data_IF_294816620425
#
_entry.id   IF_294816620425
#
_cell.length_a   1.000
_cell.length_b   1.000
_cell.length_c   1.000
_cell.angle_alpha   90.00
_cell.angle_beta   90.00
_cell.angle_gamma   90.00
#
_symmetry.space_group_name_H-M   'P 1'
#
loop_
_entity.id
_entity.type
_entity.pdbx_description
1 polymer ?
#
# COMPACT_ATOMS: atom_id res chain seq x y z
N UNK A 1 10.85 -2.65 -63.63
CA UNK A 1 10.74 -1.40 -62.44
C UNK A 1 9.69 -2.26 -62.17
N UNK A 2 9.63 -2.53 -60.48
CA UNK A 2 9.02 -2.99 -59.63
C UNK A 2 8.77 -2.38 -58.37
N UNK A 3 8.04 -1.53 -58.00
CA UNK A 3 7.69 -0.87 -56.65
C UNK A 3 7.44 -1.72 -56.00
N UNK A 4 8.92 -1.64 -54.75
CA UNK A 4 8.70 -2.41 -53.64
C UNK A 4 7.48 -1.81 -52.60
N UNK A 5 6.13 -2.02 -52.29
CA UNK A 5 5.49 -1.90 -51.24
C UNK A 5 5.42 -2.21 -50.08
N UNK A 6 6.34 -1.38 -49.26
CA UNK A 6 6.46 -1.71 -47.98
C UNK A 6 5.39 -1.57 -46.95
N UNK A 7 4.37 -2.95 -46.85
CA UNK A 7 3.41 -2.71 -45.95
C UNK A 7 4.39 -3.19 -44.30
N UNK A 8 4.30 -1.69 -43.46
CA UNK A 8 4.54 -1.82 -42.22
C UNK A 8 3.52 -2.43 -41.56
N UNK A 9 3.61 -3.25 -40.89
CA UNK A 9 2.27 -4.10 -39.96
C UNK A 9 2.02 -2.85 -38.95
N UNK A 10 0.69 -2.79 -39.25
CA UNK A 10 0.00 -1.78 -38.24
C UNK A 10 -0.29 -2.22 -36.82
N UNK A 11 0.85 -3.15 -36.64
CA UNK A 11 0.77 -3.90 -35.24
C UNK A 11 2.09 -3.57 -33.79
N UNK A 12 3.23 -3.00 -34.41
CA UNK A 12 3.75 -1.86 -33.67
C UNK A 12 3.44 -0.77 -32.93
N UNK A 13 2.33 -0.33 -33.54
CA UNK A 13 1.50 1.14 -32.28
C UNK A 13 0.78 0.82 -31.09
N UNK A 14 0.16 -0.05 -30.41
CA UNK A 14 0.03 -0.71 -29.40
C UNK A 14 1.13 -0.46 -28.43
N UNK A 15 1.81 -0.36 -27.90
CA UNK A 15 3.25 0.27 -27.27
C UNK A 15 2.46 1.38 -26.16
N UNK A 16 1.31 1.87 -26.31
CA UNK A 16 0.69 3.24 -25.40
C UNK A 16 1.26 2.90 -24.46
N UNK A 17 1.91 2.74 -23.09
CA UNK A 17 1.92 3.66 -21.69
C UNK A 17 1.18 2.45 -21.42
N UNK A 18 1.95 1.32 -20.67
CA UNK A 18 1.77 0.39 -19.26
C UNK A 18 2.28 1.14 -18.14
N UNK A 19 1.91 2.29 -17.97
CA UNK A 19 1.96 2.88 -16.95
C UNK A 19 1.06 2.78 -15.55
N UNK A 20 1.37 2.27 -14.79
CA UNK A 20 0.42 2.24 -13.64
C UNK A 20 -0.90 1.11 -13.06
N UNK A 21 -0.32 0.07 -13.43
CA UNK A 21 -1.11 -0.85 -12.74
C UNK A 21 -0.40 -1.58 -12.02
N UNK A 22 -0.71 -1.47 -10.58
CA UNK A 22 -0.26 -2.62 -9.59
C UNK A 22 -0.82 -4.38 -9.90
N UNK A 23 -1.05 -4.64 -10.55
CA UNK A 23 -1.54 -5.78 -11.18
C UNK A 23 -0.26 -6.70 -11.69
N UNK A 24 -0.22 -8.07 -11.19
CA UNK A 24 0.68 -8.93 -11.15
C UNK A 24 0.23 -10.21 -11.40
N UNK A 25 1.00 -11.33 -12.45
CA UNK A 25 0.47 -12.42 -12.86
C UNK A 25 0.45 -13.40 -11.78
N UNK A 26 -0.44 -14.37 -11.54
CA UNK A 26 -0.34 -15.25 -10.22
C UNK A 26 -1.44 -14.94 -8.82
N UNK A 27 -0.99 -15.58 -7.95
CA UNK A 27 -1.84 -16.07 -6.60
C UNK A 27 -1.45 -15.36 -5.78
N UNK A 28 -1.88 -14.67 -4.79
CA UNK A 28 -1.40 -13.29 -3.99
C UNK A 28 -0.67 -14.15 -3.04
N UNK A 29 1.08 -14.06 -2.62
CA UNK A 29 1.94 -14.40 -1.59
C UNK A 29 1.31 -14.66 -0.28
N UNK A 30 1.90 -15.22 0.43
CA UNK A 30 1.23 -15.46 1.57
C UNK A 30 2.46 -15.21 2.86
N UNK A 31 3.00 -14.32 2.74
CA UNK A 31 4.20 -13.90 3.81
C UNK A 31 3.65 -13.79 4.89
N UNK A 32 4.93 -14.34 6.04
CA UNK A 32 4.54 -13.79 7.54
C UNK A 32 4.63 -12.45 7.81
N UNK A 33 3.76 -12.70 8.75
CA UNK A 33 3.26 -11.36 9.34
C UNK A 33 3.93 -10.97 10.90
N UNK A 34 3.81 -9.56 11.49
CA UNK A 34 4.43 -9.49 12.71
C UNK A 34 3.78 -10.42 14.01
N UNK A 35 4.97 -11.26 14.51
CA UNK A 35 4.46 -12.23 15.85
C UNK A 35 3.90 -11.13 16.73
N UNK A 36 3.06 -11.64 17.32
CA UNK A 36 2.51 -10.85 18.60
C UNK A 36 2.55 -9.90 18.42
N UNK A 37 1.52 -9.37 17.45
CA UNK A 37 1.50 -7.86 17.02
C UNK A 37 0.26 -7.12 18.00
N UNK A 38 1.08 -5.84 18.98
CA UNK A 38 -0.46 -5.16 19.53
C UNK A 38 -0.85 -4.04 18.88
N UNK A 39 -1.75 -4.11 18.47
CA UNK A 39 -2.93 -2.69 18.64
C UNK A 39 -2.54 -1.81 19.04
N UNK A 40 -2.43 -1.92 20.68
CA UNK A 40 -2.46 -0.62 21.47
C UNK A 40 -1.21 0.15 20.89
N UNK A 41 0.39 -0.81 20.49
CA UNK A 41 1.57 -0.13 20.25
C UNK A 41 1.57 0.68 19.64
N UNK A 42 1.01 0.19 18.17
CA UNK A 42 0.79 0.43 17.02
C UNK A 42 -0.14 1.78 16.60
N UNK A 43 -1.30 2.03 17.68
CA UNK A 43 -1.63 3.21 18.08
C UNK A 43 -1.02 4.80 17.44
N UNK A 44 -1.45 5.98 17.05
CA UNK A 44 -0.69 6.75 16.34
C UNK A 44 -0.56 7.13 15.85
N UNK A 45 0.35 8.17 14.98
CA UNK A 45 0.86 8.92 13.74
C UNK A 45 1.48 7.93 12.99
N UNK A 46 2.29 7.83 11.70
CA UNK A 46 2.81 7.24 10.87
C UNK A 46 2.55 7.90 9.79
N UNK A 47 4.31 8.45 9.43
CA UNK A 47 4.19 8.92 8.02
C UNK A 47 4.73 8.18 7.46
N UNK A 48 3.94 8.33 5.86
CA UNK A 48 4.08 7.30 4.67
C UNK A 48 5.72 7.58 3.93
N UNK A 49 6.57 6.89 4.19
CA UNK A 49 7.95 7.25 3.78
C UNK A 49 7.78 6.23 2.20
N UNK A 50 7.20 5.40 1.55
CA UNK A 50 7.55 4.67 0.89
C UNK A 50 6.19 4.12 0.34
N UNK A 51 5.45 4.06 -0.50
CA UNK A 51 4.17 3.49 -1.11
C UNK A 51 4.78 2.61 -2.54
N UNK A 52 3.61 1.43 -2.81
CA UNK A 52 3.78 1.18 -3.67
C UNK A 52 2.17 1.85 -5.08
N UNK A 53 2.74 2.45 -6.02
CA UNK A 53 1.86 3.19 -6.67
C UNK A 53 0.14 2.36 -6.43
N UNK A 54 -0.55 3.61 -6.04
CA UNK A 54 -2.03 3.05 -6.10
C UNK A 54 -3.04 3.70 -6.76
N UNK A 55 -4.26 3.75 -7.12
CA UNK A 55 -4.99 4.53 -7.30
C UNK A 55 -5.99 5.85 -6.84
N UNK A 56 -6.15 5.17 -5.66
CA UNK A 56 -6.77 5.75 -4.90
C UNK A 56 -5.95 7.03 -3.86
N UNK A 57 -4.63 6.21 -3.89
CA UNK A 57 -3.80 7.59 -2.71
C UNK A 57 -2.28 8.19 -3.59
N UNK A 58 -2.71 9.52 -4.41
CA UNK A 58 -1.71 9.52 -5.31
C UNK A 58 -0.68 11.36 -4.65
N UNK A 59 -1.12 11.21 -3.43
CA UNK A 59 -0.63 12.71 -3.25
C UNK A 59 0.79 12.30 -2.53
N UNK A 60 1.30 13.27 -2.00
CA UNK A 60 2.88 13.26 -1.51
C UNK A 60 2.61 13.58 -0.04
N UNK A 61 3.58 13.53 0.61
CA UNK A 61 3.65 14.09 2.62
C UNK A 61 2.39 13.25 3.37
N UNK A 62 2.66 11.61 2.97
CA UNK A 62 0.88 11.25 3.31
C UNK A 62 1.28 10.79 4.63
N UNK A 63 0.00 10.98 5.33
CA UNK A 63 0.31 10.16 6.53
C UNK A 63 -0.93 9.39 7.30
N UNK A 64 -0.61 8.45 8.10
CA UNK A 64 -2.28 7.41 8.28
C UNK A 64 -2.08 7.95 10.12
N UNK A 65 -3.00 7.96 10.74
CA UNK A 65 -3.36 8.54 12.45
C UNK A 65 -4.48 7.25 12.64
N UNK A 66 -3.93 6.51 13.23
CA UNK A 66 -4.68 5.38 13.56
C UNK A 66 -5.33 5.63 15.16
N UNK A 67 -6.39 4.86 15.46
CA UNK A 67 -7.07 5.49 17.09
C UNK A 67 -7.67 4.08 17.46
N UNK A 68 -7.78 3.89 18.51
CA UNK A 68 -8.05 2.39 18.88
C UNK A 68 -9.76 2.59 19.36
N UNK A 69 -10.51 2.21 18.74
CA UNK A 69 -12.08 2.13 18.76
C UNK A 69 -12.52 1.44 19.84
N UNK A 70 -12.46 0.02 19.90
CA UNK A 70 -12.54 -1.26 20.62
C UNK A 70 -11.84 -2.01 20.30
N UNK A 71 -11.84 -3.13 20.96
CA UNK A 71 -10.95 -4.72 20.75
C UNK A 71 -11.00 -4.91 19.36
N UNK A 72 -9.96 -5.14 18.62
CA UNK A 72 -9.95 -5.42 17.08
C UNK A 72 -10.02 -4.38 16.46
N UNK A 73 -10.55 -2.95 16.85
CA UNK A 73 -11.25 -2.24 15.66
C UNK A 73 -10.50 -0.88 16.14
N UNK A 74 -9.98 -0.61 14.80
CA UNK A 74 -9.08 0.84 14.83
C UNK A 74 -9.87 1.88 13.82
N UNK A 75 -9.59 2.85 14.24
CA UNK A 75 -10.23 4.20 12.97
C UNK A 75 -8.76 4.68 12.49
N UNK A 76 -9.45 4.97 10.85
CA UNK A 76 -7.87 5.34 10.30
C UNK A 76 -8.46 6.73 10.15
N UNK A 77 -7.31 7.42 10.13
CA UNK A 77 -7.53 9.46 8.88
C UNK A 77 -5.93 8.89 8.47
N UNK A 78 -6.43 8.98 7.03
CA UNK A 78 -5.41 9.01 6.08
C UNK A 78 -5.19 10.56 6.02
N UNK A 79 -4.40 11.46 5.95
CA UNK A 79 -4.06 12.62 4.74
C UNK A 79 -2.92 12.74 3.67
N UNK A 80 -2.97 13.46 2.85
CA UNK A 80 -2.37 13.15 1.43
C UNK A 80 -2.10 14.81 1.09
N UNK A 81 -0.90 15.62 0.74
CA UNK A 81 -1.02 16.76 -0.18
C UNK A 81 -0.82 16.68 -1.70
N UNK A 82 -2.25 16.96 -2.32
CA UNK A 82 -2.51 16.75 -3.44
C UNK A 82 -2.68 18.22 -4.29
N UNK A 83 -1.63 18.89 -4.74
CA UNK A 83 -1.73 19.90 -5.98
C UNK A 83 -1.90 21.12 -5.06
N UNK A 84 -1.31 20.87 -3.74
CA UNK A 84 -1.35 21.94 -2.85
C UNK A 84 -2.37 22.53 -1.65
N UNK A 85 -3.21 21.62 -1.38
CA UNK A 85 -4.71 21.39 -0.67
C UNK A 85 -4.02 20.13 0.20
N UNK A 86 -4.74 19.84 1.22
CA UNK A 86 -4.80 19.02 2.02
C UNK A 86 -6.02 17.94 2.02
N UNK A 87 -6.01 16.39 1.32
CA UNK A 87 -6.41 15.08 1.37
C UNK A 87 -7.03 14.77 2.20
N UNK A 88 -7.78 14.13 2.56
CA UNK A 88 -8.05 13.37 3.83
C UNK A 88 -9.03 12.27 3.22
N UNK A 89 -9.17 11.11 3.95
CA UNK A 89 -9.75 10.07 3.84
C UNK A 89 -10.02 9.63 5.72
N UNK A 90 -11.26 8.86 5.72
CA UNK A 90 -11.77 8.55 7.36
C UNK A 90 -12.33 6.80 6.94
N UNK A 91 -11.54 6.31 7.98
CA UNK A 91 -11.93 4.90 7.38
C UNK A 91 -11.85 3.75 9.09
N UNK A 92 -11.92 2.93 8.53
CA UNK A 92 -11.73 1.80 10.18
C UNK A 92 -10.96 0.61 9.31
N UNK A 93 -10.46 -0.06 10.46
CA UNK A 93 -9.49 -1.12 10.54
C UNK A 93 -10.13 -2.13 11.00
N UNK A 94 -10.36 -3.45 10.80
CA UNK A 94 -11.30 -4.35 11.79
C UNK A 94 -10.24 -5.89 11.74
N UNK A 95 -10.05 -6.29 12.45
CA UNK A 95 -9.56 -7.66 12.92
C UNK A 95 -9.94 -9.00 12.63
N UNK A 96 -9.94 -9.61 11.54
CA UNK A 96 -11.33 -10.94 11.49
C UNK A 96 -11.05 -12.11 12.35
N UNK A 97 -9.81 -12.42 12.01
CA UNK A 97 -9.43 -13.72 13.24
C UNK A 97 -8.26 -12.87 14.68
N UNK A 98 -8.90 -13.12 15.55
CA UNK A 98 -8.11 -12.78 16.85
C UNK A 98 -6.64 -13.13 16.78
N UNK A 99 -6.80 -14.49 16.24
CA UNK A 99 -5.14 -15.32 16.38
C UNK A 99 -4.50 -15.24 15.38
N UNK A 100 -4.74 -14.16 14.41
CA UNK A 100 -3.63 -13.24 13.74
C UNK A 100 -4.25 -11.77 13.53
N UNK A 101 -3.85 -11.15 14.60
CA UNK A 101 -3.97 -9.96 14.73
C UNK A 101 -3.42 -8.85 14.13
N UNK A 102 -2.24 -8.88 13.32
CA UNK A 102 -1.33 -8.00 12.41
C UNK A 102 -2.38 -8.27 10.94
N UNK A 103 -2.98 -8.99 10.87
CA UNK A 103 -4.51 -9.31 9.71
C UNK A 103 -5.58 -8.48 9.55
N UNK A 104 -5.70 -7.44 9.21
CA UNK A 104 -6.93 -6.40 9.20
C UNK A 104 -7.47 -6.03 7.84
N UNK A 105 -8.75 -5.70 7.70
CA UNK A 105 -9.26 -5.09 6.92
C UNK A 105 -9.75 -3.70 7.10
N UNK A 106 -8.96 -3.49 6.00
CA UNK A 106 -9.63 -1.49 5.84
C UNK A 106 -11.03 -1.23 4.79
N UNK A 107 -11.42 0.26 5.56
CA UNK A 107 -12.88 0.29 4.81
C UNK A 107 -12.24 1.91 5.08
N UNK A 108 -12.78 2.38 3.52
CA UNK A 108 -12.65 3.83 3.93
C UNK A 108 -14.17 4.66 3.27
N UNK A 109 -15.15 3.58 2.44
CA UNK A 109 -16.85 3.59 2.43
C UNK A 109 -17.10 2.67 2.59
N UNK A 110 -18.48 2.55 2.75
CA UNK A 110 -19.10 1.35 3.60
C UNK A 110 -20.07 0.63 2.29
N UNK A 111 -19.61 1.20 0.95
CA UNK A 111 -20.02 0.36 -0.71
C UNK A 111 -18.94 -0.11 -1.12
N UNK A 112 -17.63 0.30 -0.36
CA UNK A 112 -16.39 -0.27 -0.89
C UNK A 112 -15.93 -1.94 -0.46
N UNK A 113 -15.18 -2.84 -1.57
CA UNK A 113 -15.21 -3.77 -0.26
C UNK A 113 -14.20 -3.17 0.42
N UNK A 114 -14.10 -4.47 1.39
CA UNK A 114 -12.37 -4.42 2.36
C UNK A 114 -11.32 -4.40 1.63
N UNK A 115 -10.07 -3.54 2.01
CA UNK A 115 -8.76 -3.71 1.27
C UNK A 115 -7.87 -4.70 2.69
N UNK A 116 -7.07 -5.76 2.02
CA UNK A 116 -6.40 -6.00 3.01
C UNK A 116 -5.25 -5.46 3.62
N UNK A 117 -4.84 -4.86 5.12
CA UNK A 117 -3.92 -4.36 5.62
C UNK A 117 -3.53 -5.15 6.40
N UNK A 118 -1.82 -6.26 5.90
CA UNK A 118 -1.17 -7.10 6.73
C UNK A 118 -0.08 -5.90 7.16
N UNK A 119 0.13 -5.87 8.64
CA UNK A 119 1.59 -5.62 9.06
C UNK A 119 2.23 -6.91 9.29
N UNK A 120 3.69 -6.78 8.03
CA UNK A 120 4.31 -8.07 7.64
C UNK A 120 5.39 -7.56 8.64
N UNK A 121 6.14 -6.27 9.48
CA UNK A 121 7.21 -5.87 10.55
C UNK A 121 6.93 -4.86 10.92
N UNK A 122 7.32 -4.32 12.53
CA UNK A 122 7.09 -3.29 12.94
C UNK A 122 8.09 -3.19 14.04
N UNK A 123 8.64 -2.64 14.35
CA UNK A 123 8.74 -2.47 16.11
C UNK A 123 8.17 -0.97 17.04
N UNK A 124 7.04 -0.76 16.45
CA UNK A 124 6.26 -0.42 16.80
C UNK A 124 6.47 1.42 17.34
N UNK A 125 7.73 1.67 17.34
CA UNK A 125 8.53 3.06 17.51
C UNK A 125 8.98 3.44 16.45
N UNK A 126 9.57 2.90 15.49
CA UNK A 126 10.27 3.38 14.28
C UNK A 126 9.65 3.42 12.88
N UNK A 127 9.25 1.74 12.59
CA UNK A 127 8.78 1.71 11.24
C UNK A 127 7.70 1.04 11.55
N UNK A 128 7.03 0.72 10.13
CA UNK A 128 6.18 -0.37 9.90
C UNK A 128 5.85 -0.61 8.19
N UNK A 129 6.18 -2.07 8.07
CA UNK A 129 5.71 -2.30 6.75
C UNK A 129 4.43 -2.98 6.61
N UNK A 130 3.54 -2.44 5.84
CA UNK A 130 2.62 -3.06 5.77
C UNK A 130 2.63 -3.53 4.42
N UNK A 131 1.77 -4.70 3.99
CA UNK A 131 1.17 -5.29 2.45
C UNK A 131 -0.28 -5.90 2.34
N UNK A 132 -0.54 -5.70 1.39
CA UNK A 132 -2.13 -5.61 0.99
C UNK A 132 -2.04 -6.33 -0.35
N UNK A 133 -2.72 -7.75 -0.54
CA UNK A 133 -2.86 -8.43 -1.93
C UNK A 133 -4.49 -8.66 -2.11
N UNK A 134 -4.97 -8.83 -3.12
CA UNK A 134 -6.14 -9.32 -3.37
C UNK A 134 -6.25 -9.92 -4.81
N UNK A 135 -6.23 -11.24 -4.52
CA UNK A 135 -6.61 -11.96 -6.04
C UNK A 135 -7.55 -12.00 -6.99
N UNK A 136 -7.30 -11.74 -7.99
CA UNK A 136 -8.21 -11.25 -9.42
C UNK A 136 -8.27 -12.54 -10.23
N UNK A 137 -8.35 -13.70 -10.05
CA UNK A 137 -8.23 -14.80 -10.65
C UNK A 137 -7.04 -15.40 -11.20
N UNK A 138 -6.26 -15.33 -12.37
CA UNK A 138 -5.25 -15.45 -12.74
C UNK A 138 -4.07 -14.25 -12.45
N UNK A 139 -4.78 -13.38 -12.06
CA UNK A 139 -3.67 -11.97 -11.45
C UNK A 139 -3.82 -11.79 -9.95
N UNK A 140 -3.20 -10.66 -9.49
CA UNK A 140 -3.28 -9.87 -8.31
C UNK A 140 -3.14 -9.15 -8.01
N UNK A 141 -3.91 -7.87 -7.36
CA UNK A 141 -3.64 -6.67 -7.13
C UNK A 141 -3.27 -6.51 -5.86
N UNK A 142 -1.86 -5.70 -6.03
CA UNK A 142 -0.86 -5.57 -4.67
C UNK A 142 -0.95 -3.89 -4.22
N UNK A 143 -0.61 -3.93 -2.73
CA UNK A 143 -0.06 -2.67 -2.45
C UNK A 143 0.66 -2.70 -1.08
N UNK A 144 1.50 -1.76 -1.01
CA UNK A 144 2.61 -1.94 0.11
C UNK A 144 2.79 -0.76 0.34
N UNK A 145 2.86 -0.41 2.09
CA UNK A 145 3.74 0.95 2.23
C UNK A 145 4.54 0.78 3.15
N UNK A 146 5.34 1.63 3.47
CA UNK A 146 6.74 1.52 4.18
C UNK A 146 6.29 3.35 5.12
N UNK A 147 6.24 2.99 6.56
CA UNK A 147 6.25 4.22 7.44
C UNK A 147 6.68 3.93 8.10
N UNK A 148 6.65 5.34 8.73
CA UNK A 148 7.72 5.64 10.16
C UNK A 148 7.18 6.78 11.21
N UNK A 149 7.35 6.66 12.33
CA UNK A 149 6.97 7.36 13.64
C UNK A 149 7.53 9.18 13.44
N UNK A 150 8.23 9.04 12.63
CA UNK A 150 9.07 10.63 11.93
C UNK A 150 9.03 10.73 10.80
N UNK A 151 8.91 12.10 9.86
CA UNK A 151 8.26 12.30 8.59
C UNK A 151 9.59 11.64 7.48
N UNK A 152 10.91 11.31 8.37
CA UNK A 152 12.31 10.21 7.47
C UNK A 152 12.05 8.84 8.20
N UNK A 153 13.14 8.20 7.46
CA UNK A 153 13.51 7.05 7.99
C UNK A 153 15.25 6.76 7.68
N UNK A 154 15.83 6.10 8.72
CA UNK A 154 17.00 6.08 8.54
C UNK A 154 17.41 4.81 7.51
N UNK A 155 18.33 4.99 6.30
CA UNK A 155 18.75 4.56 5.08
C UNK A 155 19.15 3.09 5.68
N UNK A 156 19.61 2.15 6.68
CA UNK A 156 19.95 0.80 6.82
C UNK A 156 18.27 0.33 6.83
N UNK A 157 17.57 0.77 8.03
CA UNK A 157 16.21 0.67 8.09
C UNK A 157 15.54 0.48 6.58
N UNK A 158 15.58 0.93 5.90
CA UNK A 158 14.43 1.42 4.75
C UNK A 158 15.55 0.42 3.80
N UNK A 159 16.50 0.05 3.31
CA UNK A 159 17.43 -1.03 2.64
C UNK A 159 16.93 -1.79 2.95
N UNK A 160 16.67 -2.48 4.27
CA UNK A 160 16.51 -3.85 4.49
C UNK A 160 15.27 -4.01 4.24
N UNK A 161 14.09 -2.72 4.44
CA UNK A 161 12.55 -3.16 3.88
C UNK A 161 12.48 -2.94 2.81
N UNK A 162 13.09 -2.27 1.82
CA UNK A 162 13.00 -1.78 0.35
C UNK A 162 13.37 -2.68 -0.49
N UNK A 163 13.66 -4.17 -0.86
CA UNK A 163 14.24 -5.12 -1.89
C UNK A 163 12.80 -4.71 -3.16
N UNK A 164 12.16 -3.90 -3.38
CA UNK A 164 11.67 -4.02 -4.80
C UNK A 164 11.11 -2.18 -5.19
N UNK A 165 12.09 -1.37 -5.88
CA UNK A 165 11.54 -0.69 -6.44
C UNK A 165 10.17 0.26 -6.02
N UNK A 166 10.65 1.08 -4.68
CA UNK A 166 10.14 2.18 -4.05
C UNK A 166 9.99 3.63 -4.02
N UNK A 167 9.38 4.24 -5.03
CA UNK A 167 8.98 5.73 -4.40
C UNK A 167 8.20 6.45 -3.58
N UNK A 168 9.41 7.32 -2.71
CA UNK A 168 9.31 7.73 -1.27
C UNK A 168 9.30 9.25 -1.37
N UNK A 169 8.89 9.98 -0.33
CA UNK A 169 9.46 11.29 0.26
C UNK A 169 10.53 11.73 0.79
N UNK A 170 11.03 12.68 -0.39
CA UNK A 170 12.52 13.52 0.23
C UNK A 170 11.90 15.22 0.27
#
# INVERSE_FOLDING_TARGET
MKHLIIVIPLTLLFALAASAQSIKIGKCPKPAVQANFDATRYIGKWYGIHKLPTPFQKGECSSATYTLKSEGVIGVLNRELNDGTIGSAVGKATVKDPAEPAKLEVVFNETSPPGPYWVLSTDYDNYTLVYGCTDLGLTRKEYAWIMSREPTLHNEILEDLSDGNVSGCL
#
